data_IF_416302625732
#
_entry.id   IF_416302625732
#
_cell.length_a   1.000
_cell.length_b   1.000
_cell.length_c   1.000
_cell.angle_alpha   90.00
_cell.angle_beta   90.00
_cell.angle_gamma   90.00
#
_symmetry.space_group_name_H-M   'P 1'
#
loop_
_entity.id
_entity.type
_entity.pdbx_description
1 polymer ?
#
# COMPACT_ATOMS: atom_id res chain seq x y z
N UNK A 1 -12.57 18.02 -6.03
CA UNK A 1 -13.87 18.44 -5.53
C UNK A 1 -14.49 17.65 -4.48
N UNK A 2 -14.90 16.36 -5.22
CA UNK A 2 -15.82 15.27 -4.81
C UNK A 2 -14.93 14.93 -3.44
N UNK A 3 -13.37 14.92 -3.45
CA UNK A 3 -12.91 14.42 -2.13
C UNK A 3 -13.05 15.24 -0.93
N UNK A 4 -13.00 16.85 -1.56
CA UNK A 4 -13.53 18.15 -0.20
C UNK A 4 -14.79 17.62 0.36
N UNK A 5 -15.45 17.79 -0.81
CA UNK A 5 -17.34 17.03 -0.68
C UNK A 5 -16.99 16.09 0.08
N UNK A 6 -16.72 15.23 0.01
CA UNK A 6 -16.94 13.90 1.17
C UNK A 6 -16.08 13.92 2.59
N UNK A 7 -15.39 15.12 3.11
CA UNK A 7 -15.27 15.54 4.43
C UNK A 7 -13.09 14.85 4.38
N UNK A 8 -12.46 13.97 2.88
CA UNK A 8 -11.38 13.65 2.97
C UNK A 8 -10.62 14.96 3.75
N UNK A 9 -9.82 14.26 4.68
CA UNK A 9 -8.12 15.10 5.10
C UNK A 9 -6.98 14.08 5.03
N UNK A 10 -6.31 14.64 4.88
CA UNK A 10 -4.79 14.69 4.73
C UNK A 10 -4.19 14.71 5.98
N UNK A 11 -3.59 13.66 7.06
CA UNK A 11 -3.78 14.02 7.88
C UNK A 11 -1.46 13.63 8.04
N UNK A 12 -0.74 14.34 8.70
CA UNK A 12 0.81 13.93 8.61
C UNK A 12 1.08 13.65 10.48
N UNK A 13 1.23 12.64 10.22
CA UNK A 13 1.66 12.04 11.61
C UNK A 13 3.39 12.12 11.61
N UNK A 14 3.79 12.84 12.75
CA UNK A 14 4.92 13.41 12.98
C UNK A 14 6.05 12.28 13.27
N UNK A 15 7.15 12.73 13.19
CA UNK A 15 8.32 11.58 13.05
C UNK A 15 8.55 10.67 14.29
N UNK A 16 8.50 11.53 15.34
CA UNK A 16 8.11 11.55 16.98
C UNK A 16 6.71 10.96 17.78
N UNK A 17 5.40 10.89 16.67
CA UNK A 17 4.26 10.48 16.94
C UNK A 17 3.69 9.47 16.32
N UNK A 18 2.70 8.55 17.01
CA UNK A 18 2.59 7.23 16.09
C UNK A 18 1.04 7.35 15.80
N UNK A 19 0.23 6.42 14.60
CA UNK A 19 -0.54 6.40 14.39
C UNK A 19 -2.31 6.70 15.34
N UNK A 20 -1.98 5.95 16.65
CA UNK A 20 -2.98 6.23 17.60
C UNK A 20 -2.82 7.60 18.61
N UNK A 21 -1.79 8.14 18.65
CA UNK A 21 -1.58 9.34 19.17
C UNK A 21 -1.93 10.90 18.56
N UNK A 22 -2.64 10.54 17.06
CA UNK A 22 -3.72 11.69 16.45
C UNK A 22 -4.42 11.19 16.97
N UNK A 23 -5.10 12.41 16.92
CA UNK A 23 -6.70 12.42 17.58
C UNK A 23 -7.56 11.54 16.87
N UNK A 24 -7.41 11.65 15.26
CA UNK A 24 -8.14 11.21 14.20
C UNK A 24 -8.71 9.50 14.30
N UNK A 25 -7.39 8.83 15.10
CA UNK A 25 -6.79 7.79 15.22
C UNK A 25 -7.03 6.56 16.31
N UNK A 26 -7.26 7.76 17.40
CA UNK A 26 -7.35 7.00 18.27
C UNK A 26 -7.53 5.97 19.15
N UNK A 27 -8.94 6.06 18.13
CA UNK A 27 -10.04 4.88 18.58
C UNK A 27 -9.92 3.64 18.29
N UNK A 28 -8.68 3.47 17.26
CA UNK A 28 -8.26 2.29 16.60
C UNK A 28 -7.09 1.31 17.79
N UNK A 29 -6.91 2.59 18.87
CA UNK A 29 -6.55 1.58 20.06
C UNK A 29 -7.58 1.12 20.92
N UNK A 30 -8.84 1.31 20.68
CA UNK A 30 -9.75 0.81 21.71
C UNK A 30 -10.34 -0.65 21.69
N UNK A 31 -9.85 -0.90 20.35
CA UNK A 31 -10.55 -2.48 19.78
C UNK A 31 -9.66 -3.24 20.26
N UNK A 32 -9.59 -4.82 20.54
CA UNK A 32 -8.60 -5.87 20.43
C UNK A 32 -8.70 -6.23 18.55
N UNK A 33 -7.67 -6.41 18.16
CA UNK A 33 -7.15 -6.84 16.80
C UNK A 33 -7.00 -8.44 16.52
N UNK A 34 -8.32 -9.09 16.16
CA UNK A 34 -8.70 -10.62 16.09
C UNK A 34 -7.41 -11.16 15.60
N UNK A 35 -6.59 -11.06 14.68
CA UNK A 35 -5.71 -11.36 13.95
C UNK A 35 -4.31 -11.69 14.76
N UNK A 36 -4.15 -10.58 15.98
CA UNK A 36 -2.90 -10.39 16.71
C UNK A 36 -3.87 -10.48 18.48
N UNK A 37 -4.14 -11.96 18.47
CA UNK A 37 -4.59 -11.94 20.42
C UNK A 37 -3.41 -11.88 21.05
N UNK A 38 -3.77 -10.73 22.25
CA UNK A 38 -2.68 -10.59 23.41
C UNK A 38 -1.78 -9.44 22.95
N UNK A 39 -1.83 -8.88 21.61
CA UNK A 39 -1.25 -7.37 21.80
C UNK A 39 -2.06 -6.25 22.24
N UNK A 40 -1.41 -5.18 22.53
CA UNK A 40 -2.27 -4.19 23.31
C UNK A 40 -2.79 -3.38 21.31
N UNK A 41 -4.21 -2.78 21.31
CA UNK A 41 -4.18 -2.36 20.28
C UNK A 41 -3.80 -1.39 19.47
N UNK A 42 -2.98 -0.61 20.99
CA UNK A 42 -2.54 0.47 20.44
C UNK A 42 -1.17 0.22 19.74
N UNK A 43 -0.69 -0.76 20.49
CA UNK A 43 0.98 -1.38 20.24
C UNK A 43 0.77 -2.02 18.68
N UNK A 44 -0.28 -2.30 18.41
CA UNK A 44 -0.75 -3.16 16.88
C UNK A 44 -1.11 -2.06 15.67
N UNK A 45 -1.76 -0.86 15.96
CA UNK A 45 -1.37 0.38 15.87
C UNK A 45 -0.39 0.75 15.27
N UNK A 46 0.28 1.73 16.30
CA UNK A 46 1.42 2.19 16.18
C UNK A 46 2.70 1.67 14.87
N UNK A 47 2.36 -0.05 15.57
CA UNK A 47 3.67 -0.70 15.01
C UNK A 47 3.22 -0.93 13.43
N UNK A 48 1.86 -1.03 13.02
CA UNK A 48 1.31 -2.01 11.50
C UNK A 48 1.35 -0.75 10.86
N UNK A 49 1.17 0.69 11.16
CA UNK A 49 1.02 1.95 10.04
C UNK A 49 1.93 2.81 10.45
N UNK A 50 2.64 3.51 9.75
CA UNK A 50 2.95 5.01 9.46
C UNK A 50 1.96 5.42 7.83
N UNK A 51 0.80 5.01 7.76
CA UNK A 51 0.16 5.29 6.95
C UNK A 51 -1.38 4.91 6.90
N UNK A 52 -2.80 5.67 6.50
CA UNK A 52 -4.12 4.67 6.83
C UNK A 52 -4.31 5.29 5.53
N UNK A 53 -5.39 4.87 4.11
CA UNK A 53 -5.82 5.58 3.23
C UNK A 53 -6.73 6.30 3.81
N UNK A 54 -8.10 5.59 4.76
CA UNK A 54 -9.52 5.98 5.03
C UNK A 54 -10.35 4.66 4.57
N UNK A 55 -11.56 5.04 4.37
CA UNK A 55 -12.59 4.24 3.90
C UNK A 55 -13.80 5.26 3.30
N UNK A 56 -15.06 4.58 2.97
CA UNK A 56 -16.19 5.33 2.49
C UNK A 56 -16.71 5.70 3.42
N UNK A 57 -16.49 5.36 4.94
CA UNK A 57 -16.99 6.46 6.15
C UNK A 57 -16.13 7.14 7.40
N UNK A 58 -14.70 6.56 6.68
CA UNK A 58 -13.60 7.56 7.49
C UNK A 58 -12.82 8.13 6.69
N UNK A 59 -12.93 9.47 6.38
CA UNK A 59 -12.19 10.32 6.20
C UNK A 59 -10.70 10.65 5.93
N UNK A 60 -10.02 9.87 6.96
CA UNK A 60 -8.69 10.40 7.27
C UNK A 60 -7.35 9.46 6.30
N UNK A 61 -7.20 10.20 5.81
CA UNK A 61 -5.49 9.40 5.28
C UNK A 61 -4.73 10.40 5.53
N UNK A 62 -3.54 9.51 6.15
CA UNK A 62 -2.09 9.45 6.80
C UNK A 62 -1.02 8.89 6.07
N UNK A 63 -0.16 9.87 6.55
CA UNK A 63 1.18 9.25 6.66
C UNK A 63 2.04 10.11 7.17
N UNK A 64 3.36 9.03 7.30
CA UNK A 64 4.54 9.37 8.07
C UNK A 64 5.56 10.35 7.50
N UNK A 65 5.76 11.64 8.56
CA UNK A 65 6.85 12.88 8.12
C UNK A 65 8.10 12.39 7.85
N UNK A 66 8.67 11.28 8.30
CA UNK A 66 9.46 10.70 7.68
C UNK A 66 9.43 9.76 6.26
N UNK A 67 8.58 9.61 6.13
CA UNK A 67 8.29 9.20 4.54
C UNK A 67 7.92 10.03 3.54
N UNK A 68 7.10 10.99 3.99
CA UNK A 68 7.11 12.16 2.99
C UNK A 68 8.13 12.86 2.66
N UNK A 69 9.19 13.52 3.88
CA UNK A 69 10.82 14.05 4.12
C UNK A 69 11.88 12.85 3.48
N UNK A 70 11.96 11.82 3.04
CA UNK A 70 12.49 10.93 3.28
C UNK A 70 14.19 11.02 4.39
N UNK A 71 13.23 11.25 5.45
CA UNK A 71 14.12 10.85 6.76
C UNK A 71 14.87 9.55 7.37
N UNK A 72 16.17 9.52 7.84
CA UNK A 72 16.63 8.62 8.02
C UNK A 72 16.00 7.69 9.05
N UNK A 73 15.78 6.70 8.94
CA UNK A 73 14.86 5.39 10.21
C UNK A 73 13.72 5.07 9.50
N UNK A 74 13.18 5.73 8.05
CA UNK A 74 11.73 5.45 7.45
C UNK A 74 11.95 4.39 7.12
N UNK A 75 10.78 3.66 7.58
CA UNK A 75 10.45 2.25 7.37
C UNK A 75 10.14 1.78 6.07
N UNK A 76 9.59 3.11 5.55
CA UNK A 76 9.09 3.09 3.85
C UNK A 76 10.12 3.85 2.97
N UNK A 77 11.30 3.72 3.16
CA UNK A 77 12.45 4.41 2.43
C UNK A 77 12.57 4.02 0.81
N UNK A 78 12.37 2.97 0.64
CA UNK A 78 12.21 2.83 -0.81
C UNK A 78 10.66 2.93 -1.59
N UNK A 79 9.85 3.26 -0.92
CA UNK A 79 8.58 4.43 -1.59
C UNK A 79 8.14 5.28 -0.92
N UNK A 80 7.08 5.78 -1.09
CA UNK A 80 6.44 7.05 -0.47
C UNK A 80 4.91 6.28 -0.32
N UNK A 81 5.06 5.92 0.61
CA UNK A 81 3.57 5.75 1.69
C UNK A 81 2.36 6.39 1.32
N UNK A 82 2.39 7.82 1.29
CA UNK A 82 1.44 8.59 0.18
C UNK A 82 0.85 8.53 -0.77
N UNK A 83 1.11 7.76 -1.56
CA UNK A 83 1.11 7.69 -2.91
C UNK A 83 0.04 6.42 -2.92
N UNK A 84 0.29 5.28 -1.75
CA UNK A 84 -1.01 4.20 -1.93
C UNK A 84 -1.79 4.82 -1.22
N UNK A 85 -1.75 5.68 -0.02
CA UNK A 85 -2.87 5.79 1.11
C UNK A 85 -3.24 7.07 0.77
N UNK A 86 -3.05 7.43 -0.50
CA UNK A 86 -3.71 8.80 -1.07
C UNK A 86 -4.87 8.05 -2.20
N UNK A 87 -3.97 7.21 -2.91
CA UNK A 87 -4.63 6.32 -3.96
C UNK A 87 -5.70 5.75 -3.16
N UNK A 88 -5.89 4.96 -2.26
CA UNK A 88 -7.03 4.84 -1.06
C UNK A 88 -8.01 5.64 -1.19
N UNK A 89 -7.74 6.52 -0.70
CA UNK A 89 -8.59 7.85 -0.37
C UNK A 89 -9.30 8.46 -1.62
N UNK A 90 -8.32 8.74 -2.81
CA UNK A 90 -9.14 9.36 -3.80
C UNK A 90 -10.08 8.28 -4.34
N UNK A 91 -9.65 6.49 -4.12
CA UNK A 91 -10.55 5.86 -4.52
C UNK A 91 -12.31 5.82 -3.57
N UNK A 92 -11.77 5.74 -2.41
CA UNK A 92 -12.95 5.67 -1.32
C UNK A 92 -14.15 6.83 -0.95
N UNK A 93 -13.24 7.87 -1.14
CA UNK A 93 -13.60 9.65 -1.33
C UNK A 93 -13.62 10.51 -2.28
N UNK A 94 -12.88 10.06 -3.57
CA UNK A 94 -13.16 10.34 -4.84
C UNK A 94 -14.13 9.42 -5.51
N UNK A 95 -13.62 8.81 -6.41
CA UNK A 95 -13.71 7.82 -7.50
C UNK A 95 -15.13 7.49 -7.46
N UNK A 96 -15.37 6.96 -6.25
CA UNK A 96 -17.08 6.02 -6.00
C UNK A 96 -17.86 7.39 -5.90
N UNK A 97 -17.79 8.56 -5.68
CA UNK A 97 -18.60 9.86 -5.52
C UNK A 97 -18.60 10.24 -7.25
N UNK A 98 -17.40 10.31 -7.76
CA UNK A 98 -17.87 10.92 -9.21
C UNK A 98 -18.31 10.01 -10.12
N UNK A 99 -17.91 8.76 -10.22
CA UNK A 99 -18.55 7.31 -10.36
C UNK A 99 -18.81 6.18 -9.93
N UNK A 100 -20.30 6.17 -9.27
CA UNK A 100 -20.66 4.70 -8.69
C UNK A 100 -20.49 3.88 -9.58
N UNK A 101 -20.19 3.38 -10.77
CA UNK A 101 -19.31 2.44 -11.28
C UNK A 101 -18.08 1.97 -11.27
N UNK A 102 -17.46 3.02 -10.85
CA UNK A 102 -16.03 2.52 -10.85
C UNK A 102 -15.66 1.78 -10.07
N UNK A 103 -15.81 1.51 -8.59
CA UNK A 103 -15.40 -0.19 -7.79
C UNK A 103 -16.36 -0.95 -8.27
N UNK A 104 -17.43 -1.06 -8.95
CA UNK A 104 -17.38 -2.22 -9.94
C UNK A 104 -16.69 -2.50 -10.89
N UNK A 105 -16.12 -1.73 -11.46
CA UNK A 105 -14.64 -1.93 -13.07
C UNK A 105 -13.82 -2.21 -11.98
N UNK A 106 -13.14 -1.55 -10.78
CA UNK A 106 -11.85 -1.78 -10.55
C UNK A 106 -11.68 -3.37 -9.75
N UNK A 107 -13.20 -3.94 -9.28
CA UNK A 107 -13.63 -5.28 -8.51
C UNK A 107 -12.94 -6.41 -9.85
N UNK A 108 -13.70 -6.19 -10.72
CA UNK A 108 -14.03 -6.81 -12.15
C UNK A 108 -12.20 -7.02 -12.61
N UNK A 109 -11.89 -5.58 -12.95
CA UNK A 109 -9.97 -5.79 -13.34
C UNK A 109 -9.17 -6.43 -12.50
N UNK A 110 -9.56 -6.30 -10.80
CA UNK A 110 -8.84 -7.34 -10.26
C UNK A 110 -9.22 -8.29 -10.28
N UNK A 111 -10.48 -9.31 -10.45
CA UNK A 111 -10.66 -10.72 -10.52
C UNK A 111 -9.90 -10.89 -11.92
N UNK A 112 -10.19 -10.45 -12.85
CA UNK A 112 -9.52 -10.82 -14.10
C UNK A 112 -7.65 -10.92 -14.02
N UNK A 113 -7.48 -10.11 -13.50
CA UNK A 113 -5.96 -9.81 -13.00
C UNK A 113 -5.76 -11.45 -12.15
N UNK A 114 -5.88 -11.70 -11.03
CA UNK A 114 -5.83 -12.87 -10.44
C UNK A 114 -6.33 -14.45 -11.03
N UNK A 115 -7.28 -13.93 -11.99
CA UNK A 115 -7.94 -15.22 -12.55
C UNK A 115 -6.52 -15.48 -13.43
N UNK A 116 -5.81 -14.38 -14.48
CA UNK A 116 -5.06 -14.24 -15.25
C UNK A 116 -3.29 -14.81 -14.47
N UNK A 117 -3.46 -14.91 -12.89
CA UNK A 117 -2.30 -14.70 -11.90
C UNK A 117 -1.38 -13.93 -11.91
N UNK A 118 -1.73 -12.38 -12.17
CA UNK A 118 -0.95 -11.97 -11.70
C UNK A 118 -1.00 -11.29 -10.34
N UNK A 119 0.41 -10.96 -10.22
CA UNK A 119 0.55 -10.31 -8.03
C UNK A 119 0.28 -11.44 -7.33
N UNK A 120 0.15 -12.43 -8.04
CA UNK A 120 0.31 -13.57 -6.80
C UNK A 120 1.16 -13.98 -5.65
N UNK A 121 0.84 -13.50 -4.93
CA UNK A 121 1.48 -13.77 -3.65
C UNK A 121 1.73 -12.07 -3.13
N UNK A 122 1.58 -11.30 -4.02
CA UNK A 122 2.18 -9.83 -3.66
C UNK A 122 0.85 -9.06 -2.71
N UNK A 123 1.13 -7.79 -2.16
CA UNK A 123 0.33 -7.47 -1.96
C UNK A 123 -1.03 -6.63 -2.35
N UNK A 124 -1.07 -6.67 -3.62
CA UNK A 124 -1.39 -5.92 -4.87
C UNK A 124 -2.75 -7.07 -4.90
N UNK A 125 -2.52 -8.74 -4.72
CA UNK A 125 -3.46 -9.44 -4.73
C UNK A 125 -4.63 -10.04 -3.06
N UNK A 126 -4.11 -8.70 -1.91
CA UNK A 126 -4.67 -9.00 -1.26
C UNK A 126 -6.06 -8.47 -1.07
N UNK A 127 -6.98 -7.50 -2.28
CA UNK A 127 -7.91 -7.24 -1.95
C UNK A 127 -7.93 -6.23 -3.49
N UNK A 128 -9.00 -6.13 -3.67
CA UNK A 128 -9.23 -4.55 -4.92
C UNK A 128 -8.89 -3.52 -4.54
N UNK A 129 -8.93 -2.95 -3.47
CA UNK A 129 -8.28 -1.79 -2.73
C UNK A 129 -6.68 -1.47 -2.82
N UNK A 130 -5.99 -2.64 -2.50
CA UNK A 130 -4.62 -2.67 -2.40
C UNK A 130 -4.39 -2.65 -3.88
N UNK A 131 -4.87 -3.41 -4.81
CA UNK A 131 -4.95 -3.57 -6.29
C UNK A 131 -4.55 -2.36 -7.00
N UNK A 132 -5.48 -1.60 -6.47
CA UNK A 132 -5.45 0.27 -6.90
C UNK A 132 -4.39 0.67 -6.98
N UNK A 133 -4.02 0.79 -5.35
CA UNK A 133 -3.19 1.56 -4.68
C UNK A 133 -1.62 1.08 -5.07
N UNK A 134 -1.52 -0.08 -4.58
CA UNK A 134 -0.01 -0.58 -5.63
C UNK A 134 -0.22 0.00 -6.90
N UNK A 135 -0.64 -0.35 -8.16
CA UNK A 135 -0.71 0.16 -9.21
C UNK A 135 -0.83 1.61 -9.44
N UNK A 136 -1.30 2.46 -8.44
CA UNK A 136 -1.16 3.76 -8.37
C UNK A 136 0.33 3.96 -8.05
N UNK A 137 0.93 3.46 -7.18
CA UNK A 137 2.33 3.73 -6.78
C UNK A 137 3.37 3.43 -7.79
N UNK A 138 2.88 2.26 -8.99
CA UNK A 138 3.92 2.05 -9.93
C UNK A 138 3.15 3.20 -11.10
N UNK A 139 2.28 3.35 -11.09
CA UNK A 139 1.75 4.60 -12.12
C UNK A 139 2.29 5.98 -12.13
N UNK A 140 3.02 6.31 -10.39
CA UNK A 140 3.96 7.69 -10.47
C UNK A 140 5.61 6.78 -10.08
N UNK A 141 5.72 5.76 -10.63
CA UNK A 141 7.05 5.09 -10.85
C UNK A 141 7.73 5.21 -9.54
N UNK A 142 6.85 4.77 -8.07
CA UNK A 142 7.55 4.61 -7.45
C UNK A 142 6.95 3.78 -6.09
N UNK A 143 6.84 2.25 -6.84
CA UNK A 143 6.44 1.69 -6.14
C UNK A 143 7.49 0.50 -5.58
N UNK A 144 7.66 -0.89 -4.63
CA UNK A 144 8.84 -1.26 -4.33
C UNK A 144 8.51 -2.31 -5.11
N UNK A 145 9.92 -2.84 -5.33
CA UNK A 145 10.20 -4.04 -6.52
C UNK A 145 11.13 -5.27 -5.75
N UNK A 146 10.74 -6.08 -5.92
CA UNK A 146 11.32 -7.48 -5.62
C UNK A 146 11.82 -8.05 -4.31
N UNK A 147 10.54 -7.42 -3.56
CA UNK A 147 10.85 -7.64 -1.70
C UNK A 147 9.48 -8.92 -1.74
N UNK A 148 9.59 -9.07 -0.41
CA UNK A 148 8.44 -10.82 -0.13
C UNK A 148 6.90 -10.29 -0.76
N UNK A 149 6.37 -8.44 -0.23
CA UNK A 149 5.29 -8.12 -0.68
C UNK A 149 5.12 -7.75 -2.25
N UNK A 150 6.44 -7.59 -2.76
CA UNK A 150 6.36 -6.76 -4.08
C UNK A 150 6.74 -7.36 -5.17
N UNK A 151 6.55 -7.96 -6.55
CA UNK A 151 7.42 -8.20 -7.77
C UNK A 151 7.87 -6.86 -8.35
N UNK A 152 8.30 -7.06 -10.10
CA UNK A 152 9.16 -6.50 -10.56
C UNK A 152 8.64 -5.09 -10.87
N UNK A 153 7.36 -5.34 -10.95
CA UNK A 153 6.28 -4.01 -11.18
C UNK A 153 6.22 -2.69 -10.20
N UNK A 154 7.13 -1.72 -10.55
CA UNK A 154 7.13 -0.53 -9.92
C UNK A 154 7.43 0.64 -10.37
N UNK A 155 7.28 0.78 -11.70
CA UNK A 155 6.96 1.39 -12.74
C UNK A 155 6.17 1.86 -13.75
N UNK A 156 5.47 2.71 -14.28
CA UNK A 156 4.20 2.96 -15.18
C UNK A 156 4.31 2.27 -16.37
N UNK A 157 5.61 2.18 -16.93
CA UNK A 157 5.46 1.08 -18.29
C UNK A 157 5.64 -0.08 -17.88
N UNK A 158 6.19 -0.69 -16.75
CA UNK A 158 6.03 -2.38 -16.64
C UNK A 158 4.86 -2.52 -15.75
N UNK A 159 4.39 -1.39 -15.23
CA UNK A 159 2.56 -1.59 -15.35
C UNK A 159 1.51 -1.64 -16.70
N UNK A 160 2.31 -1.14 -17.17
CA UNK A 160 1.37 -0.78 -18.31
C UNK A 160 1.65 -2.70 -19.23
N UNK A 161 2.31 -3.07 -19.31
CA UNK A 161 2.92 -3.98 -19.81
C UNK A 161 2.60 -5.33 -18.88
N UNK A 162 2.66 -5.39 -18.12
CA UNK A 162 2.38 -6.75 -16.85
C UNK A 162 0.62 -6.61 -16.74
N UNK A 163 -0.22 -5.63 -16.59
CA UNK A 163 -1.06 -5.33 -16.66
C UNK A 163 -2.18 -4.06 -16.72
N UNK A 164 -2.40 -4.61 -17.96
CA UNK A 164 -2.92 -3.20 -18.97
C UNK A 164 -4.51 -2.52 -18.27
N UNK A 165 -5.27 -3.85 -17.85
CA UNK A 165 -6.43 -3.32 -16.97
C UNK A 165 -6.09 -2.77 -16.30
N UNK A 166 -5.13 -2.86 -14.79
CA UNK A 166 -5.09 -1.73 -14.00
C UNK A 166 -4.39 -0.60 -14.60
N UNK A 167 -3.40 -0.45 -15.61
CA UNK A 167 -3.11 0.79 -16.13
C UNK A 167 -4.32 1.73 -16.76
N UNK A 168 -4.94 1.11 -17.14
CA UNK A 168 -6.36 1.53 -17.85
C UNK A 168 -6.91 2.64 -16.98
N UNK A 169 -7.47 1.71 -15.59
CA UNK A 169 -7.61 2.73 -14.55
C UNK A 169 -7.44 3.60 -13.79
N UNK A 170 -5.59 3.43 -13.59
CA UNK A 170 -5.10 4.56 -13.37
C UNK A 170 -4.95 5.77 -14.39
N UNK A 171 -5.00 5.30 -15.91
CA UNK A 171 -4.95 6.30 -16.74
C UNK A 171 -6.25 6.93 -16.83
N UNK A 172 -7.62 6.41 -16.59
CA UNK A 172 -8.86 7.60 -15.82
C UNK A 172 -8.84 8.19 -15.29
N UNK A 173 -8.38 8.08 -14.08
CA UNK A 173 -8.41 8.55 -12.77
C UNK A 173 -7.17 9.89 -13.08
N UNK A 174 -6.06 9.33 -13.58
CA UNK A 174 -5.00 10.41 -13.35
C UNK A 174 -4.41 11.53 -14.44
N UNK A 175 -5.14 10.42 -15.97
CA UNK A 175 -4.98 10.93 -16.97
C UNK A 175 -3.68 10.52 -17.76
N UNK A 176 -3.01 10.92 -18.88
CA UNK A 176 -1.31 10.80 -18.94
C UNK A 176 -0.38 12.06 -18.45
N UNK A 177 -0.88 11.96 -17.71
CA UNK A 177 0.08 13.09 -16.58
C UNK A 177 1.79 12.40 -16.27
N UNK A 178 2.35 13.27 -16.73
CA UNK A 178 4.11 12.85 -16.95
C UNK A 178 4.70 13.27 -15.41
N UNK A 179 3.62 13.07 -14.57
CA UNK A 179 4.36 13.30 -13.23
C UNK A 179 4.89 11.89 -12.89
N UNK A 180 6.56 12.12 -12.69
CA UNK A 180 6.57 10.83 -12.12
C UNK A 180 7.25 11.43 -10.72
N UNK A 181 6.98 10.46 -9.47
CA UNK A 181 7.73 10.50 -8.16
C UNK A 181 9.40 10.90 -8.13
N UNK A 182 9.65 11.86 -7.81
CA UNK A 182 11.48 11.89 -7.00
C UNK A 182 11.52 12.27 -5.49
N UNK A 183 12.45 11.99 -4.84
CA UNK A 183 12.55 11.91 -3.75
C UNK A 183 12.81 13.84 -3.54
N UNK A 184 12.63 13.91 -2.02
CA UNK A 184 13.00 15.42 -1.89
C UNK A 184 13.70 15.92 -2.41
N UNK A 185 15.20 14.93 -1.69
CA UNK A 185 16.57 15.32 -1.98
C UNK A 185 16.64 16.02 -3.54
N UNK A 186 16.29 15.85 -4.12
CA UNK A 186 16.55 16.11 -6.01
C UNK A 186 16.01 17.25 -6.68
N UNK A 187 15.25 17.30 -5.58
CA UNK A 187 13.99 18.72 -5.67
C UNK A 187 13.60 19.94 -4.62
N UNK A 188 14.93 20.36 -3.97
CA UNK A 188 15.11 21.55 -3.28
C UNK A 188 14.71 22.56 -3.71
N UNK A 189 13.74 22.71 -4.70
CA UNK A 189 12.81 24.44 -5.18
C UNK A 189 11.77 24.63 -4.45
N UNK A 190 11.87 25.32 -4.89
CA UNK A 190 10.12 26.23 -4.77
C UNK A 190 9.99 26.24 -3.12
N UNK A 191 8.57 25.44 -2.55
CA UNK A 191 8.45 25.07 -1.41
C UNK A 191 9.30 24.19 -0.72
N UNK A 192 10.37 23.89 -1.27
CA UNK A 192 11.61 23.46 -0.65
C UNK A 192 12.73 23.90 -0.28
N UNK A 193 13.15 25.21 -0.76
CA UNK A 193 13.64 26.21 -0.71
C UNK A 193 14.38 26.33 0.52
N UNK A 194 15.89 26.21 0.48
CA UNK A 194 16.12 26.15 1.98
C UNK A 194 16.07 25.16 2.88
N UNK A 195 15.29 24.24 2.37
CA UNK A 195 15.01 22.66 3.43
C UNK A 195 16.35 21.77 3.36
N UNK A 196 17.05 21.83 4.35
CA UNK A 196 18.99 21.03 4.66
C UNK A 196 18.31 19.49 4.90
N UNK A 197 18.43 18.21 4.22
CA UNK A 197 17.94 17.13 4.23
C UNK A 197 19.07 16.30 5.00
N UNK A 198 20.02 16.67 5.89
CA UNK A 198 21.18 16.54 6.49
C UNK A 198 20.93 17.15 7.96
N UNK A 199 20.04 17.68 8.17
CA UNK A 199 19.62 18.22 9.53
C UNK A 199 18.23 17.52 9.84
N UNK A 200 17.74 17.08 9.05
CA UNK A 200 16.44 15.89 9.01
C UNK A 200 16.92 15.24 10.44
N UNK A 201 15.59 14.70 11.24
CA UNK A 201 15.32 14.15 12.50
C UNK A 201 15.68 12.62 11.87
N UNK A 202 15.65 11.89 12.98
CA UNK A 202 15.68 10.50 12.43
C UNK A 202 14.66 9.98 13.48
N UNK A 203 13.96 8.83 12.64
CA UNK A 203 12.51 8.13 13.09
C UNK A 203 13.56 6.76 13.67
N UNK A 204 12.39 6.27 14.84
CA UNK A 204 12.88 5.30 15.81
C UNK A 204 12.02 4.42 16.55
N UNK A 205 12.13 3.46 15.98
CA UNK A 205 10.48 2.66 16.92
C UNK A 205 11.14 2.49 17.92
N UNK A 206 9.73 2.86 18.83
CA UNK A 206 10.39 2.54 20.20
C UNK A 206 10.40 0.94 20.91
N UNK A 207 10.97 0.58 21.86
CA UNK A 207 11.45 -0.55 22.62
C UNK A 207 9.66 -0.89 22.82
N UNK A 208 8.75 -0.25 23.58
CA UNK A 208 7.65 -1.04 23.22
C UNK A 208 6.56 -1.72 22.05
N UNK A 209 7.14 -1.30 20.57
CA UNK A 209 6.96 -1.79 20.00
C UNK A 209 7.42 -3.06 19.00
N UNK A 210 8.40 -3.53 20.14
CA UNK A 210 9.70 -4.53 19.67
C UNK A 210 8.96 -5.91 19.53
N UNK A 211 7.72 -6.09 20.39
CA UNK A 211 7.09 -7.35 20.16
C UNK A 211 5.55 -7.37 18.81
N UNK A 212 5.55 -6.19 19.03
CA UNK A 212 4.13 -5.99 17.54
C UNK A 212 4.71 -5.74 16.61
N UNK A 213 5.59 -5.44 16.35
CA UNK A 213 6.79 -5.03 14.86
C UNK A 213 7.31 -6.89 14.63
N UNK A 214 7.33 -7.81 15.34
CA UNK A 214 8.19 -8.89 14.96
C UNK A 214 6.39 -9.65 14.85
N UNK A 215 5.78 -9.57 15.66
CA UNK A 215 4.26 -10.83 15.32
C UNK A 215 3.77 -10.09 14.05
N UNK A 216 3.62 -9.30 13.73
CA UNK A 216 3.41 -8.27 12.45
C UNK A 216 3.83 -8.93 10.62
N UNK A 217 5.45 -8.51 11.18
CA UNK A 217 6.04 -9.48 10.05
C UNK A 217 5.76 -10.97 9.90
N UNK A 218 6.01 -11.73 11.33
CA UNK A 218 5.99 -13.10 11.23
C UNK A 218 4.43 -13.40 10.70
N UNK A 219 3.61 -12.88 10.99
CA UNK A 219 2.07 -13.05 10.31
C UNK A 219 2.26 -12.54 8.48
N UNK A 220 2.87 -11.50 8.48
CA UNK A 220 2.87 -11.36 6.74
C UNK A 220 3.88 -12.34 6.22
N UNK A 221 4.95 -12.66 6.37
CA UNK A 221 5.73 -13.86 5.68
C UNK A 221 4.83 -14.57 5.69
N UNK A 222 4.22 -15.08 6.48
CA UNK A 222 2.97 -16.63 6.66
C UNK A 222 2.34 -16.42 5.81
N UNK A 223 1.52 -15.25 5.55
CA UNK A 223 0.28 -15.26 4.74
C UNK A 223 0.88 -15.48 3.15
N UNK A 224 2.09 -15.19 3.09
CA UNK A 224 3.23 -14.87 1.32
C UNK A 224 3.13 -16.75 1.34
N UNK A 225 4.08 -17.27 2.19
CA UNK A 225 4.10 -18.85 2.36
C UNK A 225 2.70 -19.72 1.63
N UNK A 226 1.89 -19.45 2.47
CA UNK A 226 0.64 -19.85 2.39
C UNK A 226 0.15 -19.82 0.88
N UNK A 227 0.33 -18.68 0.48
CA UNK A 227 -0.27 -17.90 -0.54
C UNK A 227 0.78 -18.51 -2.06
N UNK A 228 2.24 -19.17 -1.88
CA UNK A 228 2.84 -19.17 -2.56
C UNK A 228 2.60 -21.25 -2.51
N UNK A 229 2.21 -21.45 -1.49
CA UNK A 229 2.01 -22.89 -1.13
C UNK A 229 0.78 -23.51 -1.93
N UNK A 230 -0.43 -22.69 -2.05
CA UNK A 230 -1.39 -23.21 -2.72
C UNK A 230 -1.86 -23.00 -4.63
N UNK A 231 -0.09 -22.23 -4.87
CA UNK A 231 -0.17 -22.25 -6.06
C UNK A 231 0.81 -23.28 -6.98
N UNK A 232 0.98 -24.24 -6.26
CA UNK A 232 1.99 -25.33 -6.72
C UNK A 232 1.04 -25.93 -7.29
N UNK A 233 0.67 -26.75 -8.70
CA UNK A 233 0.02 -27.68 -8.92
C UNK A 233 -0.25 -29.27 -8.65
N UNK A 234 -0.77 -29.58 -7.96
CA UNK A 234 -1.44 -31.11 -7.63
C UNK A 234 -0.44 -31.47 -8.99
N UNK A 235 0.56 -32.49 -8.19
CA UNK A 235 1.35 -33.68 -9.15
C UNK A 235 0.36 -34.28 -9.85
N UNK A 236 0.29 -33.99 -11.73
CA UNK A 236 -0.44 -34.56 -12.57
C UNK A 236 -0.40 -36.02 -12.11
N UNK A 237 -1.45 -37.08 -12.11
CA UNK A 237 -1.59 -38.55 -11.85
C UNK A 237 -0.72 -39.08 -13.07
N UNK A 238 0.49 -39.89 -12.78
CA UNK A 238 0.96 -40.67 -13.59
C UNK A 238 0.82 -41.31 -14.89
N UNK A 239 0.73 -40.71 -15.87
CA UNK A 239 0.22 -41.50 -17.19
C UNK A 239 0.44 -43.04 -17.21
N UNK A 240 -0.42 -43.82 -17.44
CA UNK A 240 -0.50 -45.57 -17.33
C UNK A 240 0.23 -45.93 -17.98
N UNK A 241 1.62 -46.95 -17.90
CA UNK A 241 2.77 -47.68 -19.37
C UNK A 241 1.99 -48.00 -20.17
N UNK A 242 2.61 -47.59 -21.57
CA UNK A 242 1.98 -48.33 -22.60
C UNK A 242 2.33 -50.09 -22.61
N UNK A 243 1.03 -50.41 -22.54
CA UNK A 243 1.03 -52.26 -22.71
C UNK A 243 1.82 -52.89 -23.77
N UNK A 244 2.91 -53.14 -23.18
CA UNK A 244 3.68 -54.04 -24.53
C UNK A 244 3.17 -55.31 -25.01
N UNK A 245 2.98 -54.88 -26.15
CA UNK A 245 2.99 -56.28 -27.25
C UNK A 245 2.97 -57.45 -27.00
#
# INVERSE_FOLDING_TARGET
>A
QAMIESGSRLCIIGWNEFTTDQPEFRRLGDHPVTDFPGLHPKDYWDARARGLGGSKTDPFCSCGEENLLCYPGDPYSTENILIHEFAHNIHLRGMVNVDPTFDDRLKRAYNDAMNAGLWRGKYASVNHHEYFAEGVQSWFDNNRENDHDHNHVNTRTELVQYDPGLAALCREVFGDTELRYTKPQTRLTGHLEGYDPSTAPTFVWPERLTLANRRIREHAEARNEAATAAAKPAQSPASPAPASR
#
